data_IF_623131302135
#
_entry.id   IF_623131302135
#
_cell.length_a   1.000
_cell.length_b   1.000
_cell.length_c   1.000
_cell.angle_alpha   90.00
_cell.angle_beta   90.00
_cell.angle_gamma   90.00
#
_symmetry.space_group_name_H-M   'P 1'
#
loop_
_entity.id
_entity.type
_entity.pdbx_description
1 polymer ?
#
# COMPACT_ATOMS: atom_id res chain seq x y z
N UNK A 1 7.18 55.78 -45.67
CA UNK A 1 6.05 55.21 -44.79
C UNK A 1 5.92 53.72 -45.20
N UNK A 2 5.86 52.34 -44.99
CA UNK A 2 5.67 52.26 -43.65
C UNK A 2 6.29 50.47 -43.47
N UNK A 3 7.06 50.06 -42.34
CA UNK A 3 7.76 48.83 -41.60
C UNK A 3 6.82 47.74 -42.15
N UNK A 4 7.87 46.76 -42.34
CA UNK A 4 7.76 45.05 -41.40
C UNK A 4 6.41 45.10 -41.10
N UNK A 5 6.30 43.39 -41.24
CA UNK A 5 5.98 42.15 -40.11
C UNK A 5 5.60 40.93 -40.78
N UNK A 6 6.30 40.29 -40.94
CA UNK A 6 6.35 38.62 -41.44
C UNK A 6 5.61 38.26 -40.20
N UNK A 7 4.44 37.48 -39.61
CA UNK A 7 4.02 36.58 -38.42
C UNK A 7 4.47 35.11 -39.00
N UNK A 8 5.22 34.86 -38.70
CA UNK A 8 5.16 32.92 -38.56
C UNK A 8 4.58 32.77 -37.20
N UNK A 9 3.65 31.90 -37.20
CA UNK A 9 3.32 31.32 -36.02
C UNK A 9 3.71 30.06 -36.08
N UNK A 10 4.30 29.64 -35.14
CA UNK A 10 5.06 28.20 -34.99
C UNK A 10 4.29 27.63 -33.42
N UNK A 11 3.39 26.91 -34.18
CA UNK A 11 2.80 25.91 -32.98
C UNK A 11 4.12 25.15 -32.33
N UNK A 12 4.62 25.78 -31.28
CA UNK A 12 5.40 24.86 -30.33
C UNK A 12 4.63 24.50 -29.75
N UNK A 13 3.68 23.75 -29.53
CA UNK A 13 3.60 22.67 -28.24
C UNK A 13 4.27 21.85 -27.72
N UNK A 14 4.03 21.36 -26.93
CA UNK A 14 5.35 19.98 -26.66
C UNK A 14 4.52 18.75 -26.73
N UNK A 15 5.55 18.22 -27.87
CA UNK A 15 4.82 17.05 -28.45
C UNK A 15 5.00 16.17 -27.46
N UNK A 16 3.63 15.57 -26.49
CA UNK A 16 3.05 14.61 -25.72
C UNK A 16 2.93 13.10 -26.87
N UNK A 17 4.55 12.80 -26.13
CA UNK A 17 4.46 11.59 -27.04
C UNK A 17 3.48 9.87 -26.74
N UNK A 18 2.23 10.19 -27.58
CA UNK A 18 1.08 9.13 -27.27
C UNK A 18 1.54 7.74 -26.67
N UNK A 19 2.91 7.59 -26.84
CA UNK A 19 2.93 6.05 -26.23
C UNK A 19 3.02 6.10 -24.83
N UNK A 20 3.37 6.95 -23.99
CA UNK A 20 3.75 6.98 -22.41
C UNK A 20 2.28 6.71 -22.09
N UNK A 21 1.36 8.07 -22.51
CA UNK A 21 -0.27 7.23 -21.64
C UNK A 21 -0.81 6.24 -22.21
N UNK A 22 -0.80 5.91 -23.69
CA UNK A 22 -1.25 4.82 -24.08
C UNK A 22 -0.97 3.48 -23.19
N UNK A 23 0.88 3.36 -23.23
CA UNK A 23 1.02 1.88 -22.20
C UNK A 23 0.53 2.35 -20.57
N UNK A 24 0.46 3.06 -20.05
CA UNK A 24 0.25 3.17 -18.75
C UNK A 24 -1.60 3.22 -18.51
N UNK A 25 -2.19 3.58 -19.46
CA UNK A 25 -3.66 3.19 -19.13
C UNK A 25 -3.61 1.63 -19.74
N UNK A 26 -3.02 1.17 -20.41
CA UNK A 26 -2.90 -0.32 -20.98
C UNK A 26 -2.37 -1.31 -19.38
N UNK A 27 -1.72 -0.64 -18.64
CA UNK A 27 -1.17 -1.50 -18.07
C UNK A 27 -2.65 -1.15 -16.71
N UNK A 28 -2.62 0.09 -16.34
CA UNK A 28 -4.06 0.54 -15.82
C UNK A 28 -5.62 -0.79 -16.11
N UNK A 29 -5.85 -0.98 -17.48
CA UNK A 29 -6.98 -1.82 -17.51
C UNK A 29 -6.28 -3.17 -17.49
N UNK A 30 -4.86 -3.74 -17.43
CA UNK A 30 -5.19 -4.99 -16.94
C UNK A 30 -4.68 -5.17 -15.91
N UNK A 31 -4.51 -4.30 -15.36
CA UNK A 31 -5.00 -4.55 -13.44
C UNK A 31 -5.83 -4.42 -13.42
N UNK A 32 -7.16 -3.66 -13.93
CA UNK A 32 -8.58 -3.45 -13.43
C UNK A 32 -8.72 -5.12 -14.13
N UNK A 33 -8.93 -5.18 -14.84
CA UNK A 33 -9.55 -6.96 -15.50
C UNK A 33 -8.89 -7.93 -14.50
N UNK A 34 -7.54 -7.98 -14.31
CA UNK A 34 -6.95 -9.01 -13.09
C UNK A 34 -7.62 -9.32 -11.99
N UNK A 35 -7.78 -8.15 -11.23
CA UNK A 35 -8.48 -7.47 -10.04
C UNK A 35 -9.71 -8.37 -10.14
N UNK A 36 -10.58 -7.90 -10.96
CA UNK A 36 -11.84 -8.23 -11.40
C UNK A 36 -12.07 -9.34 -11.34
N UNK A 37 -11.26 -10.32 -11.39
CA UNK A 37 -11.51 -11.82 -11.10
C UNK A 37 -11.54 -12.34 -9.58
N UNK A 38 -10.92 -10.98 -8.79
CA UNK A 38 -10.61 -11.74 -7.25
C UNK A 38 -11.35 -10.64 -6.26
N UNK A 39 -12.45 -10.11 -7.07
CA UNK A 39 -13.17 -8.97 -6.22
C UNK A 39 -13.97 -7.90 -7.52
N UNK A 40 -14.02 -6.60 -6.36
CA UNK A 40 -15.62 -5.95 -7.50
C UNK A 40 -14.71 -4.16 -7.41
N UNK A 41 -14.68 -3.45 -8.55
CA UNK A 41 -14.76 -2.33 -8.34
C UNK A 41 -15.46 -1.73 -7.50
N UNK A 42 -15.19 -0.17 -7.02
CA UNK A 42 -16.38 0.53 -6.19
C UNK A 42 -15.90 1.72 -6.18
N UNK A 43 -17.06 2.67 -5.94
CA UNK A 43 -16.43 4.31 -6.26
C UNK A 43 -16.69 4.24 -4.37
N UNK A 44 -15.44 4.41 -3.72
CA UNK A 44 -15.80 5.06 -2.25
C UNK A 44 -16.12 6.65 -2.51
N UNK A 45 -16.84 7.12 -1.29
CA UNK A 45 -17.08 8.37 -1.00
C UNK A 45 -16.06 9.34 -1.05
N UNK A 46 -14.95 8.65 0.30
CA UNK A 46 -13.69 9.15 0.87
C UNK A 46 -12.44 8.80 0.04
N UNK A 47 -12.62 7.73 -0.78
CA UNK A 47 -11.55 7.82 -1.45
C UNK A 47 -10.78 7.52 -3.02
N UNK A 48 -12.48 7.68 -3.80
CA UNK A 48 -13.03 7.73 -4.95
C UNK A 48 -12.82 6.17 -5.29
N UNK A 49 -12.07 5.85 -6.91
CA UNK A 49 -12.26 4.37 -7.49
C UNK A 49 -10.90 3.37 -6.50
N UNK A 50 -12.19 2.63 -6.21
CA UNK A 50 -11.17 1.32 -5.05
C UNK A 50 -11.64 -0.19 -5.54
N UNK A 51 -10.67 -0.53 -5.48
CA UNK A 51 -11.20 -2.41 -5.26
C UNK A 51 -11.37 -2.88 -3.93
N UNK A 52 -12.53 -4.09 -3.92
CA UNK A 52 -13.05 -4.49 -2.70
C UNK A 52 -12.41 -6.14 -3.17
N UNK A 53 -11.98 -6.74 -2.10
CA UNK A 53 -11.71 -8.09 -2.65
C UNK A 53 -12.68 -8.94 -2.40
N UNK A 54 -13.08 -9.89 -3.06
CA UNK A 54 -13.44 -11.54 -2.42
C UNK A 54 -13.16 -12.36 -1.53
N UNK A 55 -12.62 -11.91 -0.42
CA UNK A 55 -12.33 -12.49 0.53
C UNK A 55 -13.07 -12.97 1.90
N UNK A 56 -12.65 -13.79 2.68
CA UNK A 56 -13.26 -14.56 3.96
C UNK A 56 -13.53 -13.14 5.08
N UNK A 57 -14.74 -13.41 5.48
CA UNK A 57 -15.30 -12.31 6.72
C UNK A 57 -13.67 -11.49 7.55
N UNK A 58 -12.96 -12.60 8.21
CA UNK A 58 -11.89 -12.36 9.16
C UNK A 58 -10.68 -12.33 8.50
N UNK A 59 -10.50 -11.81 6.75
CA UNK A 59 -9.38 -11.24 6.23
C UNK A 59 -8.98 -10.05 6.49
N UNK A 60 -7.64 -9.62 6.68
CA UNK A 60 -6.81 -8.57 6.67
C UNK A 60 -5.90 -8.15 5.69
N UNK A 61 -5.24 -7.49 5.18
CA UNK A 61 -4.01 -6.96 4.02
C UNK A 61 -3.09 -7.47 5.29
N UNK A 62 -1.76 -8.00 4.29
CA UNK A 62 -0.71 -8.68 5.22
C UNK A 62 -0.99 -9.36 6.16
N UNK A 63 -1.73 -10.32 6.16
CA UNK A 63 -1.97 -11.53 6.93
C UNK A 63 -1.99 -12.99 6.19
N UNK A 64 -2.35 -12.90 5.10
CA UNK A 64 -2.11 -14.08 4.16
C UNK A 64 -0.53 -14.28 3.20
N UNK A 65 0.87 -14.75 4.19
CA UNK A 65 1.90 -14.45 3.18
C UNK A 65 2.60 -14.40 4.60
N UNK A 66 4.09 -13.86 4.16
CA UNK A 66 4.96 -13.83 5.02
C UNK A 66 5.53 -12.07 4.79
N UNK A 67 6.70 -12.16 5.95
CA UNK A 67 7.74 -11.30 5.43
C UNK A 67 8.80 -11.76 5.07
N UNK A 68 9.55 -11.12 4.40
CA UNK A 68 11.19 -11.31 3.67
C UNK A 68 11.78 -10.34 3.70
N UNK A 69 13.27 -10.39 4.32
CA UNK A 69 14.27 -9.40 4.08
C UNK A 69 14.63 -9.68 2.65
N UNK A 70 14.93 -8.23 2.23
CA UNK A 70 15.20 -7.66 1.04
C UNK A 70 16.55 -6.71 0.99
N UNK A 71 16.58 -6.24 -0.08
CA UNK A 71 17.93 -5.09 -0.27
C UNK A 71 17.16 -3.95 -0.60
N UNK A 72 15.46 -3.92 -0.65
CA UNK A 72 14.18 -2.98 -0.53
C UNK A 72 13.99 -2.44 1.13
N UNK A 73 14.64 -4.01 2.17
CA UNK A 73 13.78 -4.00 3.42
C UNK A 73 12.75 -4.81 3.66
N UNK A 74 11.78 -5.18 3.99
CA UNK A 74 11.03 -5.98 4.66
C UNK A 74 9.93 -6.17 3.37
N UNK A 75 9.99 -6.91 2.72
CA UNK A 75 9.16 -7.42 1.52
C UNK A 75 8.06 -7.88 1.87
N UNK A 76 6.31 -7.99 1.97
CA UNK A 76 5.43 -8.65 1.69
C UNK A 76 5.49 -10.00 0.95
N UNK A 77 5.59 -10.72 1.02
CA UNK A 77 5.61 -12.03 0.44
C UNK A 77 3.91 -12.28 0.35
N UNK A 78 3.00 -12.06 -0.51
CA UNK A 78 1.97 -12.76 -0.42
C UNK A 78 1.39 -14.09 -1.21
N UNK A 79 0.66 -14.94 -0.49
CA UNK A 79 0.46 -16.15 -1.30
C UNK A 79 -1.05 -15.90 -1.64
N UNK A 80 -1.68 -15.03 -2.15
CA UNK A 80 -2.91 -14.28 -2.82
C UNK A 80 -2.54 -14.27 -4.23
N UNK A 81 -3.85 -14.49 -5.04
CA UNK A 81 -3.50 -14.44 -6.56
C UNK A 81 -3.44 -12.95 -7.32
N UNK A 82 -3.56 -11.98 -6.11
CA UNK A 82 -3.81 -10.92 -6.53
C UNK A 82 -2.83 -9.74 -5.59
N UNK A 83 -2.28 -10.92 -5.28
CA UNK A 83 -0.52 -10.03 -4.17
C UNK A 83 0.40 -9.34 -5.02
N UNK A 84 0.82 -9.98 -5.99
CA UNK A 84 2.07 -9.44 -7.01
C UNK A 84 2.00 -8.16 -6.93
N UNK A 85 0.45 -7.31 -7.56
CA UNK A 85 0.24 -5.80 -7.03
C UNK A 85 -0.45 -5.17 -6.41
N UNK A 86 -1.32 -6.21 -5.77
CA UNK A 86 -1.68 -4.62 -4.09
C UNK A 86 -0.96 -4.61 -2.90
N UNK A 87 -0.16 -5.55 -2.57
CA UNK A 87 0.77 -5.09 -1.68
C UNK A 87 2.15 -3.86 -2.05
N UNK A 88 1.86 -3.51 -3.92
CA UNK A 88 3.20 -3.21 -4.20
C UNK A 88 3.33 -1.56 -4.42
N UNK A 89 1.79 -1.47 -5.29
CA UNK A 89 1.54 -0.24 -5.99
C UNK A 89 0.30 -0.06 -5.49
N UNK A 90 -0.14 0.27 -4.40
CA UNK A 90 -1.33 1.05 -4.29
C UNK A 90 -1.40 0.90 -2.40
N UNK A 91 -2.51 1.34 -1.56
CA UNK A 91 -2.29 1.77 -0.60
C UNK A 91 -3.64 0.92 0.00
N UNK A 92 -3.60 0.26 0.99
CA UNK A 92 -5.12 -0.48 1.42
C UNK A 92 -5.14 0.52 2.77
N UNK A 93 -6.95 0.94 2.75
CA UNK A 93 -7.46 1.26 3.75
C UNK A 93 -8.62 0.83 4.21
N UNK A 94 -9.43 0.76 4.87
CA UNK A 94 -10.68 0.57 5.59
C UNK A 94 -11.64 1.82 5.12
N UNK A 95 -12.74 1.26 4.67
CA UNK A 95 -14.07 1.92 4.31
C UNK A 95 -15.20 1.48 5.17
N UNK A 96 -15.79 2.08 5.61
CA UNK A 96 -17.06 1.65 7.03
C UNK A 96 -18.02 1.19 5.81
N UNK A 97 -18.29 1.26 4.75
CA UNK A 97 -19.27 0.94 4.21
C UNK A 97 -18.79 -0.25 2.99
N UNK A 98 -17.48 -0.66 2.88
CA UNK A 98 -16.78 -1.52 2.15
C UNK A 98 -15.69 -2.92 2.83
N UNK A 99 -15.93 -2.32 3.93
CA UNK A 99 -14.34 -2.58 4.53
C UNK A 99 -13.31 -2.65 3.85
N UNK A 100 -12.25 -3.66 3.68
CA UNK A 100 -11.04 -3.16 2.99
C UNK A 100 -11.35 -3.35 2.17
N UNK A 101 -10.38 -1.70 1.33
CA UNK A 101 -10.31 -1.17 0.06
C UNK A 101 -8.84 -1.48 -0.33
N UNK A 102 -8.48 -1.60 -1.63
CA UNK A 102 -7.50 -1.42 -2.19
C UNK A 102 -7.41 -0.04 -3.10
N UNK A 103 -6.49 1.24 -2.96
CA UNK A 103 -6.52 2.13 -3.72
C UNK A 103 -5.12 1.87 -4.67
N UNK A 104 -5.39 1.99 -6.01
CA UNK A 104 -4.47 2.32 -6.74
C UNK A 104 -3.51 3.44 -6.48
N UNK A 105 -1.96 3.15 -6.65
CA UNK A 105 -1.16 4.01 -7.05
C UNK A 105 0.36 3.38 -8.32
N UNK A 106 0.74 4.17 -8.33
CA UNK A 106 1.66 3.79 -9.21
C UNK A 106 3.07 3.92 -9.24
N UNK A 107 3.75 4.21 -7.19
CA UNK A 107 4.85 3.76 -6.93
C UNK A 107 4.75 2.52 -6.35
N UNK A 108 5.92 1.75 -6.74
CA UNK A 108 6.35 0.46 -5.67
C UNK A 108 6.79 0.53 -4.68
N UNK A 109 6.53 0.20 -3.95
CA UNK A 109 7.43 -0.36 -2.26
C UNK A 109 7.08 -1.91 -2.14
N UNK A 110 8.48 -2.48 -1.45
CA UNK A 110 8.16 -3.45 -0.75
C UNK A 110 7.06 -4.12 0.24
N UNK A 111 6.54 -2.70 0.54
CA UNK A 111 5.02 -2.80 1.02
C UNK A 111 5.11 -1.35 1.63
N UNK A 112 3.65 -1.35 1.86
CA UNK A 112 3.10 -0.09 2.31
C UNK A 112 2.10 -0.05 3.81
N UNK A 113 3.38 -0.16 4.60
CA UNK A 113 2.80 -0.44 6.39
C UNK A 113 3.24 0.35 7.07
N UNK A 114 2.74 0.76 8.17
CA UNK A 114 3.49 1.02 9.62
C UNK A 114 3.77 0.31 10.07
N UNK A 115 5.19 0.32 10.75
CA UNK A 115 5.76 -0.35 11.94
C UNK A 115 5.78 -0.36 13.38
N UNK A 116 5.46 -0.82 14.27
CA UNK A 116 4.87 -0.59 15.48
C UNK A 116 6.22 -1.77 16.51
N UNK A 117 6.75 -1.24 17.20
CA UNK A 117 7.71 -2.42 18.40
C UNK A 117 7.99 -2.05 19.63
N UNK A 118 8.23 -3.32 20.61
CA UNK A 118 8.10 -3.10 22.09
C UNK A 118 7.67 -4.30 22.62
N UNK A 119 8.30 -4.22 23.58
CA UNK A 119 8.45 -5.74 24.79
C UNK A 119 9.14 -6.42 23.61
N UNK A 120 8.55 -7.88 23.56
CA UNK A 120 8.91 -8.76 22.48
C UNK A 120 8.00 -9.12 20.90
N UNK A 121 6.96 -7.94 21.25
CA UNK A 121 6.41 -7.80 19.74
C UNK A 121 6.53 -6.88 18.81
N UNK A 122 6.74 -7.24 17.40
CA UNK A 122 6.79 -6.20 16.25
C UNK A 122 5.25 -6.31 15.89
N UNK A 123 5.01 -5.25 15.24
CA UNK A 123 3.43 -5.15 14.73
C UNK A 123 3.45 -4.31 13.38
N UNK A 124 2.94 -4.22 12.45
CA UNK A 124 2.51 -3.38 11.15
C UNK A 124 0.74 -3.48 11.31
N UNK A 125 0.80 -2.08 10.40
CA UNK A 125 -0.46 -2.10 10.01
C UNK A 125 -0.64 -1.48 8.17
N UNK A 126 -1.72 -1.88 7.71
CA UNK A 126 -1.65 -1.04 6.35
C UNK A 126 -1.33 0.51 6.41
N UNK A 127 -0.66 1.02 5.43
CA UNK A 127 -0.73 2.84 5.23
C UNK A 127 -1.93 3.25 4.71
N UNK A 128 -3.10 3.77 5.07
CA UNK A 128 -3.92 4.35 4.34
C UNK A 128 -3.06 5.90 3.81
N UNK A 129 -3.67 6.14 2.44
CA UNK A 129 -3.02 7.29 1.56
C UNK A 129 -2.92 8.80 2.64
N UNK A 130 -4.16 8.81 3.62
CA UNK A 130 -4.23 9.65 4.06
C UNK A 130 -3.27 9.76 5.42
N UNK A 131 -2.45 11.26 5.59
CA UNK A 131 -1.67 11.51 6.50
C UNK A 131 -2.28 11.61 8.00
N UNK A 132 -1.97 10.96 8.87
CA UNK A 132 -2.90 11.19 9.96
C UNK A 132 -3.56 10.51 10.32
N UNK A 133 -4.24 9.70 9.97
CA UNK A 133 -5.60 8.75 10.47
C UNK A 133 -5.04 8.04 11.43
N UNK A 134 -6.05 8.42 12.66
CA UNK A 134 -5.76 7.25 13.61
C UNK A 134 -5.99 5.65 13.17
N UNK A 135 -5.13 4.56 13.61
CA UNK A 135 -5.31 3.15 13.17
C UNK A 135 -6.17 2.70 14.47
N UNK A 136 -7.34 2.29 13.75
CA UNK A 136 -8.41 1.74 14.88
C UNK A 136 -6.84 0.35 15.52
N UNK A 137 -6.88 0.18 16.62
CA UNK A 137 -6.54 -1.62 17.22
C UNK A 137 -6.26 -2.52 16.86
N UNK A 138 -7.63 -2.68 15.69
CA UNK A 138 -7.92 -4.24 15.18
C UNK A 138 -7.06 -4.20 13.99
N UNK A 139 -6.45 -3.08 13.15
CA UNK A 139 -5.77 -3.21 12.36
C UNK A 139 -4.31 -3.72 12.36
N UNK A 140 -3.73 -3.68 13.35
CA UNK A 140 -2.92 -3.83 13.72
C UNK A 140 -2.40 -5.55 13.43
N UNK A 141 -1.36 -6.11 12.95
CA UNK A 141 -0.78 -7.35 13.23
C UNK A 141 0.32 -7.35 14.21
N UNK A 142 0.27 -8.45 15.11
CA UNK A 142 1.86 -8.45 15.90
C UNK A 142 2.06 -10.22 15.93
N UNK A 143 3.81 -9.94 15.58
CA UNK A 143 4.50 -10.86 15.96
C UNK A 143 5.26 -10.77 16.91
N UNK A 144 6.25 -12.38 17.72
CA UNK A 144 7.28 -12.03 18.17
C UNK A 144 8.30 -11.52 17.38
N UNK A 145 9.23 -10.92 17.41
CA UNK A 145 10.03 -9.64 16.95
C UNK A 145 11.16 -10.82 16.28
N UNK A 146 11.05 -12.68 17.24
CA UNK A 146 11.82 -13.34 17.32
C UNK A 146 11.12 -14.46 15.51
N UNK A 147 9.88 -13.90 15.40
CA UNK A 147 8.92 -15.19 14.28
C UNK A 147 8.53 -13.54 13.17
N UNK A 148 9.19 -12.53 12.98
CA UNK A 148 8.84 -11.99 11.72
C UNK A 148 9.06 -12.61 10.07
N UNK A 149 10.37 -13.45 10.68
CA UNK A 149 10.44 -13.60 9.11
C UNK A 149 10.31 -15.01 9.34
N UNK A 150 9.12 -15.92 10.08
CA UNK A 150 8.36 -17.09 9.94
C UNK A 150 8.25 -17.81 8.39
N UNK A 151 8.08 -18.45 7.98
CA UNK A 151 7.59 -18.98 7.06
C UNK A 151 5.93 -19.41 7.30
N UNK A 152 5.82 -20.07 7.77
CA UNK A 152 4.27 -20.01 8.27
C UNK A 152 3.66 -18.34 9.22
N UNK A 153 3.36 -17.58 8.97
CA UNK A 153 3.93 -16.22 9.54
C UNK A 153 2.31 -16.47 10.33
N UNK A 154 1.53 -17.11 9.58
CA UNK A 154 -0.31 -16.76 10.28
C UNK A 154 -0.50 -17.52 11.08
N UNK A 155 0.46 -18.72 12.07
CA UNK A 155 0.53 -19.45 13.02
C UNK A 155 1.12 -18.47 14.45
N UNK A 156 1.94 -17.85 13.67
CA UNK A 156 2.70 -16.93 14.96
C UNK A 156 2.07 -15.61 15.17
N UNK A 157 1.46 -15.31 14.25
CA UNK A 157 0.68 -13.77 14.27
C UNK A 157 -0.54 -14.18 15.81
N UNK A 158 -0.31 -12.96 16.62
CA UNK A 158 -1.26 -12.71 18.11
C UNK A 158 -3.09 -12.83 17.20
N UNK A 159 -3.32 -13.41 18.07
CA UNK A 159 -4.88 -13.12 18.23
C UNK A 159 -4.79 -11.70 18.11
N UNK A 160 -6.20 -10.74 17.59
CA UNK A 160 -6.71 -9.52 17.65
C UNK A 160 -7.15 -9.09 18.77
N UNK A 161 -7.87 -10.17 19.38
CA UNK A 161 -7.80 -9.70 21.08
C UNK A 161 -6.85 -9.19 21.93
N UNK A 162 -5.72 -9.61 21.47
CA UNK A 162 -4.76 -9.36 22.24
C UNK A 162 -3.74 -7.77 21.76
N UNK A 163 -4.20 -7.65 20.85
CA UNK A 163 -3.70 -6.17 20.36
C UNK A 163 -3.86 -5.01 21.26
N UNK A 164 -5.09 -4.74 22.18
CA UNK A 164 -5.35 -3.55 23.15
C UNK A 164 -4.50 -3.35 24.11
N UNK A 165 -4.04 -4.77 24.39
CA UNK A 165 -2.74 -4.93 25.61
C UNK A 165 -1.29 -4.98 24.60
N UNK A 166 -0.90 -4.97 23.54
CA UNK A 166 -0.08 -5.11 22.98
C UNK A 166 0.47 -3.61 22.35
N UNK A 167 -0.91 -3.22 22.07
CA UNK A 167 -0.46 -1.70 21.53
C UNK A 167 -0.17 -0.68 22.68
N UNK A 168 -0.16 -1.18 23.75
CA UNK A 168 -0.30 -0.23 24.91
C UNK A 168 1.50 -0.73 25.34
N UNK A 169 2.05 -1.40 25.35
CA UNK A 169 3.37 -1.89 24.97
C UNK A 169 4.12 -1.37 24.11
N UNK A 170 3.85 -1.29 23.11
CA UNK A 170 4.67 -0.92 21.55
C UNK A 170 4.72 0.96 21.25
N UNK A 171 5.87 1.29 20.28
CA UNK A 171 5.32 2.63 20.11
C UNK A 171 5.71 2.03 18.66
N UNK A 172 4.96 3.19 17.56
CA UNK A 172 5.36 3.39 16.15
C UNK A 172 6.33 3.87 16.21
N UNK A 173 7.23 2.82 15.23
CA UNK A 173 8.74 2.97 15.07
C UNK A 173 8.91 4.27 13.97
N UNK A 174 9.44 5.53 14.80
CA UNK A 174 9.37 6.73 14.20
C UNK A 174 10.51 7.00 13.18
N UNK A 175 10.89 5.95 12.71
CA UNK A 175 12.03 6.59 11.49
C UNK A 175 11.59 7.03 10.34
N UNK A 176 11.62 8.17 9.52
CA UNK A 176 11.55 8.67 8.56
C UNK A 176 12.48 7.57 7.78
N UNK A 177 11.69 6.38 6.92
CA UNK A 177 12.41 6.12 5.69
C UNK A 177 12.05 6.68 4.65
N UNK A 178 13.24 7.21 4.17
CA UNK A 178 12.55 7.77 2.63
C UNK A 178 12.11 6.68 1.85
N UNK A 179 11.07 5.88 1.92
CA UNK A 179 11.37 5.09 0.52
C UNK A 179 10.83 5.54 -0.72
N UNK A 180 11.92 5.77 -1.46
CA UNK A 180 12.10 6.22 -2.83
C UNK A 180 11.49 7.13 -3.26
N UNK A 181 12.15 8.77 -2.53
CA UNK A 181 11.22 9.89 -3.02
C UNK A 181 9.65 10.07 -2.97
N UNK A 182 9.01 9.41 -2.72
CA UNK A 182 7.68 10.04 -2.62
C UNK A 182 7.86 11.02 -1.01
N UNK A 183 6.95 11.79 -0.75
CA UNK A 183 6.81 13.10 -0.07
C UNK A 183 5.91 12.37 1.01
N UNK A 184 6.84 12.35 1.65
CA UNK A 184 5.85 12.52 3.36
C UNK A 184 5.11 10.77 3.68
N UNK A 185 5.56 9.31 3.27
CA UNK A 185 5.01 8.53 4.23
C UNK A 185 6.00 8.72 5.23
N UNK A 186 5.41 8.43 6.67
CA UNK A 186 5.79 7.07 7.46
C UNK A 186 6.43 6.12 7.51
N UNK A 187 7.78 5.46 7.19
CA UNK A 187 7.89 4.58 6.94
C UNK A 187 9.39 4.13 7.38
N UNK A 188 9.16 3.02 7.87
CA UNK A 188 10.34 2.24 8.60
C UNK A 188 10.68 0.85 8.42
N UNK A 189 10.83 0.31 6.94
CA UNK A 189 10.83 -0.95 6.65
C UNK A 189 12.15 -1.79 7.11
N UNK A 190 12.88 -1.08 8.57
CA UNK A 190 13.80 -1.37 9.07
C UNK A 190 13.80 -1.76 10.34
N UNK A 191 12.90 -2.95 10.69
CA UNK A 191 12.99 -3.31 12.37
C UNK A 191 14.39 -3.74 12.39
N UNK A 192 14.97 -3.44 13.68
CA UNK A 192 15.99 -3.90 14.33
C UNK A 192 15.98 -5.07 15.09
#
# INVERSE_FOLDING_TARGET
>A
MAAVMALSATLTGPLVLPGTQAHAAEIAVTVRERLSNYGGWRTSARFGDVWVPSVRTEWRPYTEGRWVWTDDGWYWQSTEPFGDVVYHYGRWAYDPDFGWVWIAGDQWAPAWVVWRQGGNDVGWAPAPPDVGVAFDDAWWCFVPVAAIGAVDLVRVVRPVQENVVIMRNTTIINQTVVVNNAPRVRLGNQVV
#
